data_IF_500250091039
#
_entry.id   IF_500250091039
#
_cell.length_a   1.000
_cell.length_b   1.000
_cell.length_c   1.000
_cell.angle_alpha   90.00
_cell.angle_beta   90.00
_cell.angle_gamma   90.00
#
_symmetry.space_group_name_H-M   'P 1'
#
loop_
_entity.id
_entity.type
_entity.pdbx_description
1 polymer ?
#
# COMPACT_ATOMS: atom_id res chain seq x y z
N UNK A 1 5.90 3.13 -4.23
CA UNK A 1 5.98 2.81 -3.22
C UNK A 1 7.19 2.07 -2.19
N UNK A 2 8.48 2.68 -1.52
CA UNK A 2 9.63 2.11 -1.27
C UNK A 2 9.70 1.87 0.19
N UNK A 3 10.50 1.05 0.65
CA UNK A 3 10.78 1.01 2.09
C UNK A 3 11.19 2.11 2.65
N UNK A 4 12.23 2.85 1.79
CA UNK A 4 12.78 4.46 2.12
C UNK A 4 11.32 5.26 1.29
N UNK A 5 11.12 5.84 2.52
CA UNK A 5 9.98 6.53 1.28
C UNK A 5 10.18 7.74 0.95
N UNK A 6 11.59 8.08 0.34
CA UNK A 6 12.50 9.14 -0.27
C UNK A 6 11.30 9.98 -0.65
N UNK A 7 11.35 10.77 0.53
CA UNK A 7 10.65 11.74 0.62
C UNK A 7 11.40 13.24 0.75
N UNK A 8 11.79 14.32 0.12
CA UNK A 8 12.36 15.60 -0.16
C UNK A 8 11.88 16.47 1.52
N UNK A 9 13.67 16.14 1.74
CA UNK A 9 13.32 16.86 3.55
C UNK A 9 13.05 18.18 3.24
N UNK A 10 13.15 18.98 2.23
CA UNK A 10 13.33 20.03 1.82
C UNK A 10 11.73 20.85 1.86
N UNK A 11 11.19 19.80 1.55
CA UNK A 11 9.86 20.10 0.40
C UNK A 11 8.63 19.82 1.94
N UNK A 12 7.96 20.49 1.73
CA UNK A 12 6.08 20.14 2.76
C UNK A 12 5.95 18.97 2.14
N UNK A 13 4.81 18.21 2.96
CA UNK A 13 3.95 17.43 2.75
C UNK A 13 2.70 17.56 0.98
N UNK A 14 2.76 18.81 1.41
CA UNK A 14 1.86 19.23 0.11
C UNK A 14 2.73 19.22 -1.08
N UNK A 15 3.79 19.98 -1.19
CA UNK A 15 5.15 19.91 -1.71
C UNK A 15 5.34 18.42 -2.57
N UNK A 16 5.49 17.80 -1.77
CA UNK A 16 6.35 16.24 -1.85
C UNK A 16 4.97 15.30 -2.47
N UNK A 17 3.66 15.79 -2.07
CA UNK A 17 2.72 15.00 -2.68
C UNK A 17 2.12 15.71 -3.87
N UNK A 18 2.53 17.09 -4.12
CA UNK A 18 2.33 17.54 -5.25
C UNK A 18 3.48 17.74 -6.60
N UNK A 19 4.68 17.04 -6.21
CA UNK A 19 5.77 17.51 -6.56
C UNK A 19 4.76 17.17 -8.54
N UNK A 20 4.48 16.05 -8.68
CA UNK A 20 4.39 15.27 -9.97
C UNK A 20 3.59 16.43 -10.73
N UNK A 21 2.39 17.20 -9.56
CA UNK A 21 1.53 18.17 -10.52
C UNK A 21 2.13 19.03 -10.77
N UNK A 22 3.18 19.83 -10.22
CA UNK A 22 4.28 21.04 -10.74
C UNK A 22 4.86 20.76 -12.10
N UNK A 23 5.51 19.36 -11.80
CA UNK A 23 5.92 18.95 -13.20
C UNK A 23 5.15 19.05 -14.82
N UNK A 24 3.87 19.08 -14.37
CA UNK A 24 3.16 18.89 -15.12
C UNK A 24 2.30 20.20 -15.34
N UNK A 25 2.48 21.10 -14.95
CA UNK A 25 1.98 22.62 -15.01
C UNK A 25 0.88 22.60 -14.46
N UNK A 26 -0.01 21.85 -13.77
CA UNK A 26 -1.41 21.75 -13.25
C UNK A 26 -1.61 22.91 -12.52
N UNK A 27 -2.97 23.76 -12.78
CA UNK A 27 -3.42 24.66 -12.60
C UNK A 27 -3.41 24.54 -10.59
N UNK A 28 -3.02 25.24 -9.99
CA UNK A 28 -2.84 25.67 -8.70
C UNK A 28 -4.28 25.14 -7.47
N UNK A 29 -5.40 25.42 -8.31
CA UNK A 29 -6.63 25.27 -7.59
C UNK A 29 -6.39 23.15 -7.52
N UNK A 30 -6.57 23.22 -8.98
CA UNK A 30 -6.57 21.88 -9.22
C UNK A 30 -5.74 21.11 -8.37
N UNK A 31 -3.96 21.60 -8.18
CA UNK A 31 -3.22 20.83 -7.26
C UNK A 31 -3.91 20.99 -5.71
N UNK A 32 -4.17 21.67 -5.35
CA UNK A 32 -5.11 21.98 -3.75
C UNK A 32 -5.99 21.01 -4.01
N UNK A 33 -6.99 21.01 -4.60
CA UNK A 33 -7.78 19.71 -4.39
C UNK A 33 -7.27 18.55 -4.45
N UNK A 34 -6.45 17.85 -5.19
CA UNK A 34 -5.75 16.88 -5.70
C UNK A 34 -4.88 15.59 -4.56
N UNK A 35 -3.92 17.34 -3.83
CA UNK A 35 -3.53 16.86 -2.54
C UNK A 35 -4.64 16.73 -1.27
N UNK A 36 -5.61 17.65 -1.16
CA UNK A 36 -6.59 17.25 -0.16
C UNK A 36 -6.77 15.81 -0.09
N UNK A 37 -7.98 15.55 -1.54
CA UNK A 37 -8.35 14.14 -1.37
C UNK A 37 -7.35 13.29 -1.58
N UNK A 38 -5.96 13.24 -1.90
CA UNK A 38 -4.66 12.05 -1.45
C UNK A 38 -4.39 12.18 -0.21
N UNK A 39 -4.37 13.44 0.81
CA UNK A 39 -4.32 13.05 1.97
C UNK A 39 -5.23 12.69 3.02
N UNK A 40 -6.82 13.33 2.37
CA UNK A 40 -7.44 12.23 3.45
C UNK A 40 -7.76 11.03 2.87
N UNK A 41 -7.47 10.53 1.71
CA UNK A 41 -7.57 9.11 1.72
C UNK A 41 -6.14 8.63 3.00
N UNK A 42 -5.14 9.31 2.46
CA UNK A 42 -4.32 8.41 3.73
C UNK A 42 -4.40 8.49 4.60
N UNK A 43 -5.53 9.88 5.75
CA UNK A 43 -5.47 10.34 6.76
C UNK A 43 -4.72 11.25 6.81
N UNK A 44 -4.03 11.91 6.35
CA UNK A 44 -2.90 13.04 6.85
C UNK A 44 -3.64 14.39 6.65
N UNK A 45 -4.59 14.68 5.73
CA UNK A 45 -4.92 16.02 5.79
C UNK A 45 -4.14 17.29 6.41
N UNK A 46 -4.40 16.99 7.72
CA UNK A 46 -4.02 18.07 9.07
C UNK A 46 -2.60 17.93 8.93
N UNK A 47 -1.85 17.45 8.30
CA UNK A 47 -0.29 17.43 8.48
C UNK A 47 0.47 18.03 6.64
N UNK A 48 -1.20 18.76 6.01
CA UNK A 48 -0.51 19.12 4.80
C UNK A 48 1.00 19.90 5.50
N UNK A 49 0.79 20.61 5.93
CA UNK A 49 2.09 21.80 6.01
C UNK A 49 3.28 21.05 6.84
N UNK A 50 3.16 20.45 7.12
CA UNK A 50 3.87 19.57 7.83
C UNK A 50 5.92 19.11 6.94
N UNK A 51 6.65 19.08 7.61
CA UNK A 51 7.77 19.00 6.63
C UNK A 51 8.40 17.48 6.89
N UNK A 52 9.23 16.39 6.64
CA UNK A 52 9.03 14.85 6.54
C UNK A 52 9.50 15.08 8.25
N UNK A 53 10.55 15.43 8.50
CA UNK A 53 11.70 15.84 10.14
C UNK A 53 10.48 15.69 11.04
N UNK A 54 9.33 16.30 10.78
CA UNK A 54 8.28 16.06 11.81
C UNK A 54 7.02 14.92 11.47
N UNK A 55 7.42 14.58 10.51
CA UNK A 55 6.68 12.83 10.40
C UNK A 55 7.05 11.91 11.41
N UNK A 56 6.24 11.12 11.72
CA UNK A 56 6.25 9.38 12.16
C UNK A 56 7.12 8.60 11.13
N UNK A 57 7.52 7.90 11.55
CA UNK A 57 7.75 6.51 10.47
C UNK A 57 6.63 6.16 9.46
N UNK A 58 5.42 6.19 10.31
CA UNK A 58 4.30 5.45 9.53
C UNK A 58 3.71 6.66 8.81
N UNK A 59 3.76 7.69 9.32
CA UNK A 59 3.41 9.09 8.44
C UNK A 59 4.23 9.06 7.17
N UNK A 60 5.53 9.15 7.77
CA UNK A 60 5.87 9.00 5.84
C UNK A 60 5.77 8.32 5.15
N UNK A 61 5.37 6.90 5.14
CA UNK A 61 5.01 5.93 4.44
C UNK A 61 4.04 5.79 3.88
N UNK A 62 2.69 6.99 4.31
CA UNK A 62 1.05 7.02 4.03
C UNK A 62 1.46 8.49 2.95
N UNK A 63 2.80 9.18 3.13
CA UNK A 63 2.97 10.67 2.50
C UNK A 63 2.97 9.49 1.74
N UNK A 64 3.90 8.87 1.23
CA UNK A 64 4.93 8.61 0.07
C UNK A 64 4.00 7.42 -0.59
N UNK A 65 2.81 7.11 -0.16
CA UNK A 65 1.39 6.53 -0.73
C UNK A 65 0.86 7.11 -1.59
N UNK A 66 0.45 8.56 -0.43
CA UNK A 66 -0.16 9.29 -1.52
C UNK A 66 0.65 10.46 -2.62
N UNK A 67 1.50 10.43 -2.50
CA UNK A 67 2.40 10.69 -3.27
C UNK A 67 2.17 10.48 -4.73
N UNK A 68 2.47 8.45 -4.79
CA UNK A 68 2.53 7.68 -5.93
C UNK A 68 0.95 7.87 -5.97
N UNK A 69 -0.11 7.74 -5.42
CA UNK A 69 -1.74 7.70 -6.18
C UNK A 69 -1.84 9.41 -6.83
N UNK A 70 -1.02 10.51 -6.06
CA UNK A 70 -1.79 12.17 -6.87
C UNK A 70 -1.74 11.49 -8.06
N UNK A 71 -1.04 10.75 -9.08
CA UNK A 71 -1.58 10.83 -10.43
C UNK A 71 -2.07 9.81 -10.94
N UNK A 72 -3.00 9.33 -10.30
CA UNK A 72 -3.82 8.11 -10.27
C UNK A 72 -3.49 6.59 -11.14
N UNK A 73 -2.64 6.19 -10.84
CA UNK A 73 -1.86 4.45 -11.26
C UNK A 73 -2.88 3.85 -11.35
N UNK A 74 -2.83 3.23 -12.66
CA UNK A 74 -3.29 1.75 -12.95
C UNK A 74 -2.64 0.96 -11.84
N UNK A 75 -1.37 0.90 -11.86
CA UNK A 75 -0.71 -0.06 -11.68
C UNK A 75 0.30 0.47 -10.00
N UNK A 76 0.35 0.11 -9.10
CA UNK A 76 1.17 0.00 -7.98
C UNK A 76 2.68 -0.73 -7.45
N UNK A 77 3.44 -0.55 -7.27
CA UNK A 77 4.45 -1.09 -7.16
C UNK A 77 5.23 -1.08 -5.97
N UNK A 78 4.64 -2.19 -4.84
CA UNK A 78 5.33 -1.43 -3.50
C UNK A 78 6.64 -2.59 -3.04
N UNK A 79 7.40 -2.03 -2.29
CA UNK A 79 8.91 -2.43 -2.04
C UNK A 79 8.75 -2.68 -0.36
N UNK A 80 8.68 -3.13 -0.10
CA UNK A 80 8.94 -3.90 2.02
C UNK A 80 8.16 -2.23 2.15
N UNK A 81 6.58 -1.73 2.08
CA UNK A 81 5.80 -1.33 2.21
C UNK A 81 6.04 -1.07 4.17
N UNK A 82 5.54 -2.07 4.63
CA UNK A 82 5.16 -1.92 6.12
C UNK A 82 6.66 -2.26 6.67
N UNK A 83 7.99 -2.30 6.24
CA UNK A 83 9.56 -2.51 7.25
C UNK A 83 9.81 -1.79 7.97
N UNK A 84 10.18 -2.16 9.58
CA UNK A 84 10.44 -1.19 10.62
C UNK A 84 9.34 -0.39 10.93
N UNK A 85 7.86 -0.93 10.50
CA UNK A 85 6.90 -0.55 11.48
C UNK A 85 6.36 -1.10 12.15
N UNK A 86 6.18 -0.77 13.35
CA UNK A 86 5.04 -1.57 14.31
C UNK A 86 4.05 -2.31 13.35
N UNK A 87 3.28 -3.44 14.56
CA UNK A 87 2.23 -4.01 13.94
C UNK A 87 1.00 -3.19 13.63
N UNK A 88 0.78 -2.24 14.43
CA UNK A 88 -0.68 -1.10 14.19
C UNK A 88 -0.62 -0.64 12.70
N UNK A 89 0.69 0.51 13.18
CA UNK A 89 1.26 0.61 11.72
C UNK A 89 1.43 0.11 10.75
N UNK A 90 1.66 -0.96 10.79
CA UNK A 90 1.86 -2.27 9.29
C UNK A 90 0.43 -1.88 8.75
N UNK A 91 -0.61 -2.36 9.95
CA UNK A 91 -2.14 -3.30 9.46
C UNK A 91 -2.75 -2.06 8.76
N UNK A 92 -2.35 -0.40 9.18
CA UNK A 92 -2.82 0.82 8.22
C UNK A 92 -2.48 0.86 7.01
N UNK A 93 -1.29 0.61 6.55
CA UNK A 93 -0.81 0.44 5.55
C UNK A 93 -1.00 -0.83 3.94
N UNK A 94 -1.72 -1.58 4.92
CA UNK A 94 -2.22 -2.60 4.17
C UNK A 94 -3.54 -2.34 3.86
N UNK A 95 -4.47 -1.91 4.87
CA UNK A 95 -6.28 -1.47 4.98
C UNK A 95 -5.68 -0.67 3.43
N UNK A 96 -4.63 0.50 3.66
CA UNK A 96 -4.71 1.84 2.59
C UNK A 96 -4.66 0.92 1.06
N UNK A 97 -4.01 -0.22 0.99
CA UNK A 97 -3.34 -0.87 0.23
C UNK A 97 -4.66 -2.00 -0.60
N UNK A 98 -5.56 -2.87 0.72
CA UNK A 98 -6.44 -3.41 0.11
C UNK A 98 -7.54 -2.26 -0.41
N UNK A 99 -7.84 -1.13 0.31
CA UNK A 99 -8.69 -0.22 0.05
C UNK A 99 -8.58 0.46 -1.55
N UNK A 100 -7.05 0.80 -2.32
CA UNK A 100 -6.93 1.06 -3.19
C UNK A 100 -6.94 -0.46 -4.42
N UNK A 101 -6.95 -1.49 -3.89
CA UNK A 101 -6.78 -2.49 -4.73
C UNK A 101 -8.73 -2.73 -5.78
N UNK A 102 -9.57 -3.33 -4.27
CA UNK A 102 -10.95 -3.20 -3.98
C UNK A 102 -11.66 -1.81 -4.72
N UNK A 103 -11.50 -0.34 -4.04
CA UNK A 103 -12.18 0.22 -4.29
C UNK A 103 -11.84 1.44 -5.60
N UNK A 104 -10.50 1.41 -5.74
CA UNK A 104 -10.39 2.04 -6.70
C UNK A 104 -9.23 1.13 -7.97
N UNK A 105 -9.62 -0.17 -7.97
CA UNK A 105 -8.87 -0.70 -8.86
C UNK A 105 -8.05 -0.84 -9.25
N UNK A 106 -6.90 -0.12 -8.43
CA UNK A 106 -5.40 -0.63 -8.60
C UNK A 106 -4.86 -1.39 -8.27
N UNK A 107 -4.03 -2.21 -9.49
CA UNK A 107 -3.53 -3.04 -10.00
C UNK A 107 -1.99 -3.45 -8.79
N UNK A 108 -1.87 -3.91 -7.49
CA UNK A 108 -0.69 -4.18 -6.72
C UNK A 108 0.54 -5.38 -6.92
N UNK A 109 1.56 -4.40 -6.97
CA UNK A 109 2.39 -5.95 -6.79
C UNK A 109 3.43 -5.39 -5.66
N UNK A 110 3.29 -6.61 -4.74
CA UNK A 110 4.07 -6.36 -3.41
C UNK A 110 5.37 -7.54 -3.03
N UNK A 111 6.06 -6.54 -3.01
CA UNK A 111 7.61 -7.20 -2.94
C UNK A 111 7.56 -7.19 -1.36
N UNK A 112 7.79 -8.71 -0.74
CA UNK A 112 7.90 -8.70 1.35
C UNK A 112 8.67 -9.98 1.38
N UNK A 113 9.20 -10.05 2.43
CA UNK A 113 9.31 -11.47 3.04
C UNK A 113 8.90 -11.50 4.21
N UNK A 114 7.90 -11.11 5.16
CA UNK A 114 6.87 -10.99 5.89
C UNK A 114 5.89 -11.27 5.23
N UNK A 115 5.72 -12.55 5.61
CA UNK A 115 4.28 -13.46 5.29
C UNK A 115 2.80 -13.16 5.89
N UNK A 116 2.55 -12.26 7.09
CA UNK A 116 2.32 -11.81 7.90
C UNK A 116 0.94 -10.84 6.73
N UNK A 117 1.61 -9.77 6.20
CA UNK A 117 1.15 -8.46 5.23
C UNK A 117 0.91 -9.35 4.37
N UNK A 118 1.68 -10.04 3.34
CA UNK A 118 1.46 -10.95 2.64
C UNK A 118 -0.16 -11.25 2.41
N UNK A 119 -0.32 -12.28 3.63
CA UNK A 119 -1.28 -12.92 4.13
C UNK A 119 -2.60 -12.19 4.49
N UNK A 120 -2.29 -10.82 5.20
CA UNK A 120 -3.91 -10.08 5.10
C UNK A 120 -4.03 -9.71 4.03
N UNK A 121 -2.82 -9.16 2.96
CA UNK A 121 -3.52 -8.53 1.26
C UNK A 121 -3.91 -10.08 0.62
N UNK A 122 -3.76 -10.89 0.89
CA UNK A 122 -4.61 -12.01 -0.12
C UNK A 122 -6.25 -12.33 1.07
N UNK A 123 -6.16 -12.42 2.20
CA UNK A 123 -7.03 -13.04 2.55
C UNK A 123 -8.03 -11.68 3.09
N UNK A 124 -7.92 -10.37 3.39
CA UNK A 124 -8.81 -9.19 3.51
C UNK A 124 -8.93 -8.25 2.24
N UNK A 125 -10.13 -8.22 2.78
CA UNK A 125 -10.66 -7.32 1.29
C UNK A 125 -11.68 -5.74 1.95
N UNK A 126 -12.11 -5.11 1.25
CA UNK A 126 -12.28 -3.66 1.25
C UNK A 126 -13.96 -3.50 0.69
N UNK A 127 -14.81 -3.13 1.29
CA UNK A 127 -16.36 -2.57 0.16
C UNK A 127 -16.43 -1.16 0.99
N UNK A 128 -16.77 -0.34 0.03
CA UNK A 128 -17.17 0.91 0.40
C UNK A 128 -18.77 1.05 0.31
N UNK A 129 -19.47 1.42 1.93
CA UNK A 129 -21.11 1.45 1.74
C UNK A 129 -21.20 3.25 1.21
N UNK A 130 -22.58 3.65 1.41
CA UNK A 130 -22.68 4.73 0.94
C UNK A 130 -22.68 6.04 1.69
N UNK A 131 -22.30 6.13 2.94
CA UNK A 131 -21.79 6.70 3.71
C UNK A 131 -19.84 7.59 3.37
N UNK A 132 -19.36 6.74 2.45
CA UNK A 132 -17.84 6.50 2.36
C UNK A 132 -16.82 6.39 3.49
N UNK A 133 -17.91 5.49 4.17
CA UNK A 133 -16.81 4.60 5.12
C UNK A 133 -16.43 3.85 4.14
N UNK A 134 -15.53 2.61 4.46
CA UNK A 134 -14.44 1.78 4.15
C UNK A 134 -14.92 0.61 5.31
N UNK A 135 -15.53 -0.05 5.20
CA UNK A 135 -15.43 -1.35 6.17
C UNK A 135 -14.29 -2.66 5.50
N UNK A 136 -13.68 -3.35 5.92
CA UNK A 136 -12.61 -3.95 6.47
C UNK A 136 -13.19 -5.70 6.48
N UNK A 137 -12.82 -6.53 5.81
CA UNK A 137 -13.18 -8.02 6.34
C UNK A 137 -12.34 -9.07 6.01
N UNK A 138 -12.25 -10.33 6.67
CA UNK A 138 -11.22 -11.31 6.11
C UNK A 138 -12.28 -12.35 5.42
N UNK A 139 -11.98 -12.94 4.72
CA UNK A 139 -12.43 -13.88 3.64
C UNK A 139 -12.42 -15.16 4.68
N UNK A 140 -13.70 -15.78 4.73
CA UNK A 140 -13.50 -17.73 5.44
C UNK A 140 -12.81 -18.13 4.51
N UNK A 141 -12.83 -19.80 4.89
CA UNK A 141 -12.66 -20.53 3.95
C UNK A 141 -13.19 -20.95 2.79
N UNK A 142 -14.32 -19.70 2.14
CA UNK A 142 -15.79 -19.95 1.57
C UNK A 142 -15.54 -19.73 0.11
N UNK A 143 -15.05 -18.54 -0.34
CA UNK A 143 -14.43 -17.65 -1.54
C UNK A 143 -13.56 -16.40 -1.56
N UNK A 144 -12.43 -16.91 -2.96
CA UNK A 144 -11.20 -16.68 -2.70
C UNK A 144 -11.91 -14.93 -3.38
N UNK A 145 -12.15 -14.09 -2.97
CA UNK A 145 -12.86 -12.88 -3.73
C UNK A 145 -11.24 -11.57 -3.96
N UNK A 146 -10.63 -11.66 -2.62
CA UNK A 146 -9.00 -11.32 -3.24
C UNK A 146 -8.42 -11.93 -4.40
N UNK A 147 -8.01 -11.03 -5.22
CA UNK A 147 -7.41 -11.50 -6.73
C UNK A 147 -5.76 -11.26 -6.78
N UNK A 148 -5.58 -12.18 -5.45
CA UNK A 148 -3.91 -12.21 -5.12
C UNK A 148 -3.10 -13.34 -5.67
N UNK A 149 -2.40 -13.27 -6.14
CA UNK A 149 -1.18 -14.64 -6.39
C UNK A 149 -0.11 -14.16 -5.58
N UNK A 150 0.75 -15.10 -4.83
CA UNK A 150 2.29 -15.56 -4.83
C UNK A 150 3.10 -15.89 -5.95
N UNK A 151 4.06 -14.80 -5.91
CA UNK A 151 5.08 -15.81 -6.55
C UNK A 151 6.12 -15.68 -5.68
N UNK A 152 7.38 -16.98 -5.33
CA UNK A 152 8.15 -17.16 -4.76
C UNK A 152 9.31 -17.48 -5.45
N UNK A 153 10.62 -17.00 -5.33
CA UNK A 153 11.68 -16.56 -6.49
C UNK A 153 13.30 -17.29 -5.56
N UNK A 154 13.54 -18.10 -5.72
CA UNK A 154 14.60 -18.79 -5.45
C UNK A 154 16.18 -19.21 -5.89
N UNK A 155 17.39 -18.46 -6.28
CA UNK A 155 18.54 -18.99 -6.57
C UNK A 155 17.70 -18.63 -8.40
N UNK A 156 17.17 -17.29 -8.68
CA UNK A 156 16.81 -16.68 -10.07
C UNK A 156 15.52 -17.43 -10.22
N UNK A 157 15.17 -18.77 -9.50
CA UNK A 157 13.83 -19.13 -10.25
C UNK A 157 12.64 -18.87 -9.35
N UNK A 158 11.23 -19.08 -10.33
CA UNK A 158 10.21 -19.19 -9.90
C UNK A 158 10.29 -20.50 -8.97
N UNK A 159 9.94 -21.02 -7.81
CA UNK A 159 9.74 -21.77 -6.85
C UNK A 159 8.12 -22.16 -6.41
N UNK A 160 7.33 -20.99 -6.63
CA UNK A 160 5.67 -21.42 -6.66
C UNK A 160 5.34 -19.79 -7.14
N UNK A 161 4.11 -20.41 -7.73
CA UNK A 161 3.50 -19.38 -8.23
C UNK A 161 1.96 -19.96 -8.37
N UNK A 162 1.16 -18.95 -7.25
CA UNK A 162 -0.25 -19.46 -6.94
C UNK A 162 -1.39 -18.62 -5.96
N UNK A 163 -2.27 -18.88 -5.98
CA UNK A 163 -2.92 -18.28 -4.59
C UNK A 163 -2.48 -18.75 -3.37
N UNK A 164 -2.66 -18.12 -2.60
CA UNK A 164 -2.41 -18.27 -0.65
C UNK A 164 -2.85 -19.72 -0.17
N UNK A 165 -3.94 -20.37 -0.89
CA UNK A 165 -4.09 -21.88 -0.39
C UNK A 165 -3.31 -22.89 -0.81
N UNK A 166 -2.52 -22.76 -1.83
CA UNK A 166 -1.88 -23.69 -1.90
C UNK A 166 -0.36 -23.28 -1.76
N UNK A 167 -0.28 -22.18 -1.02
CA UNK A 167 1.20 -21.82 -0.65
C UNK A 167 1.18 -22.35 1.33
N UNK A 168 -0.46 -22.04 2.12
CA UNK A 168 -0.21 -22.25 2.71
C UNK A 168 -0.23 -24.11 2.76
N UNK A 169 -0.43 -25.08 1.77
CA UNK A 169 -0.13 -26.35 2.21
C UNK A 169 1.23 -26.88 1.37
N UNK A 170 1.69 -25.74 1.08
CA UNK A 170 2.65 -26.68 0.09
C UNK A 170 3.94 -27.30 1.07
N UNK A 171 4.52 -28.24 0.73
CA UNK A 171 5.10 -29.19 1.24
C UNK A 171 6.73 -29.38 1.20
N UNK A 172 6.98 -28.11 0.27
CA UNK A 172 8.70 -27.54 -0.20
C UNK A 172 9.37 -27.29 1.29
N UNK A 173 10.89 -27.49 1.58
CA UNK A 173 10.99 -26.85 2.51
C UNK A 173 11.58 -25.60 2.68
N UNK A 174 11.65 -25.24 1.79
CA UNK A 174 12.61 -23.62 1.81
C UNK A 174 10.96 -22.68 2.10
N UNK A 175 9.79 -23.11 1.29
CA UNK A 175 8.67 -22.16 1.58
C UNK A 175 8.51 -22.63 2.95
N UNK A 176 8.16 -23.72 3.68
CA UNK A 176 8.13 -24.16 4.80
C UNK A 176 8.74 -22.77 5.74
N UNK A 177 9.98 -22.34 5.83
CA UNK A 177 10.76 -21.50 6.32
C UNK A 177 10.01 -19.99 6.68
N UNK A 178 9.04 -19.78 5.57
CA UNK A 178 8.55 -18.46 5.28
C UNK A 178 7.67 -18.56 6.09
N UNK A 179 6.83 -19.85 6.13
CA UNK A 179 5.37 -19.94 7.14
C UNK A 179 4.90 -19.97 8.41
N UNK A 180 6.75 -20.51 8.75
CA UNK A 180 6.25 -21.36 10.53
C UNK A 180 6.93 -19.64 11.04
#
# INVERSE_FOLDING_TARGET
VFQESALFDSLTVRENVAYRLYELNVDEDEIDRKVRESLGFVGLEDAIDKTPSELSGGMKRRVALARALISEPDIMLYDEPTAGLDPITSKRINELIIALRDIKSVTGVFVTHRMRDAFTLATEYATANGDKRIDFQTEGNSLCIANTRFLMLRDGKIVFEGPDELLRRSSDDYIKRFLS
#
